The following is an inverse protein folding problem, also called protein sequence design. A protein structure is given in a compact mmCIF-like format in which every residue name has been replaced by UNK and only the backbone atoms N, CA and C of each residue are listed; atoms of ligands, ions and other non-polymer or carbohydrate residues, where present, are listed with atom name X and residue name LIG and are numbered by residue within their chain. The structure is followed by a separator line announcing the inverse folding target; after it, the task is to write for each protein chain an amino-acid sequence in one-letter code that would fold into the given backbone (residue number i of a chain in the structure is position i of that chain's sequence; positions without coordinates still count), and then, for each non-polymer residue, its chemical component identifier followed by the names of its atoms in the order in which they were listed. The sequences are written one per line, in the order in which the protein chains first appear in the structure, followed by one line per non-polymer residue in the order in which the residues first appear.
data_IF_947696249269
#
_entry.id   IF_947696249269
#
_cell.length_a   1.000
_cell.length_b   1.000
_cell.length_c   1.000
_cell.angle_alpha   90.00
_cell.angle_beta   90.00
_cell.angle_gamma   90.00
#
_symmetry.space_group_name_H-M   'P 1'
#
loop_
_entity.id
_entity.type
_entity.pdbx_description
1 polymer ?
#
# COMPACT_ATOMS: atom_id res chain seq x y z
N UNK A 1 6.66 -16.04 40.73
CA UNK A 1 7.10 -17.50 40.04
C UNK A 1 8.43 -16.69 38.97
N UNK A 2 9.69 -17.26 39.25
CA UNK A 2 10.57 -17.33 38.10
C UNK A 2 10.81 -18.16 37.17
N UNK A 3 10.50 -17.71 36.09
CA UNK A 3 10.38 -18.30 34.83
C UNK A 3 11.62 -18.37 33.88
N UNK A 4 12.67 -19.60 33.07
CA UNK A 4 13.59 -19.32 32.56
C UNK A 4 13.44 -18.46 31.41
N UNK A 5 14.52 -17.77 30.56
CA UNK A 5 14.24 -17.18 29.31
C UNK A 5 13.45 -17.45 28.27
N UNK A 6 13.88 -18.83 27.97
CA UNK A 6 13.64 -19.64 26.71
C UNK A 6 11.98 -19.92 26.81
N UNK A 7 11.20 -19.80 27.92
CA UNK A 7 9.80 -20.20 28.72
C UNK A 7 9.19 -19.14 28.29
N UNK A 8 9.63 -17.26 28.42
CA UNK A 8 8.71 -16.38 28.44
C UNK A 8 9.21 -15.78 26.74
N UNK A 9 9.97 -16.09 26.06
CA UNK A 9 10.51 -15.62 24.08
C UNK A 9 9.94 -16.66 23.79
N UNK A 10 9.87 -16.14 22.80
CA UNK A 10 9.06 -16.93 21.42
C UNK A 10 10.36 -16.50 20.20
N UNK A 11 11.26 -16.83 19.62
CA UNK A 11 12.32 -16.16 18.64
C UNK A 11 11.11 -16.49 17.28
N UNK A 12 11.09 -14.49 16.97
CA UNK A 12 10.29 -14.42 15.93
C UNK A 12 10.19 -12.79 15.96
N UNK A 13 9.77 -12.23 15.00
CA UNK A 13 9.34 -11.03 14.86
C UNK A 13 8.21 -10.52 16.17
N UNK A 14 8.56 -9.42 16.82
CA UNK A 14 7.65 -8.79 17.98
C UNK A 14 7.92 -10.53 19.21
N UNK A 15 9.00 -10.77 19.04
CA UNK A 15 9.89 -11.43 20.12
C UNK A 15 8.07 -12.50 21.33
N UNK A 16 7.41 -12.91 20.79
CA UNK A 16 6.74 -13.55 21.54
C UNK A 16 5.53 -12.68 21.93
N UNK A 17 5.36 -11.53 22.11
CA UNK A 17 4.22 -10.05 22.25
C UNK A 17 3.53 -10.55 21.51
N UNK A 18 3.82 -11.11 20.53
CA UNK A 18 2.32 -11.36 19.37
C UNK A 18 2.46 -13.20 19.18
N UNK A 19 1.39 -13.15 18.80
CA UNK A 19 0.79 -14.65 18.47
C UNK A 19 1.03 -14.39 16.40
N UNK A 20 1.73 -15.90 16.16
CA UNK A 20 1.38 -16.14 14.84
C UNK A 20 1.10 -15.14 13.64
N UNK A 21 -0.56 -15.71 13.77
CA UNK A 21 -1.72 -15.71 13.37
C UNK A 21 -1.58 -13.53 13.47
N UNK A 22 -1.64 -12.83 14.34
CA UNK A 22 -1.46 -11.68 14.47
C UNK A 22 -0.40 -10.79 13.81
N UNK A 23 0.82 -11.65 13.71
CA UNK A 23 2.15 -10.90 12.80
C UNK A 23 2.31 -11.44 11.80
N UNK A 24 0.73 -12.56 10.97
CA UNK A 24 1.04 -12.83 9.80
C UNK A 24 0.01 -12.09 8.98
N UNK A 25 -1.36 -11.32 9.59
CA UNK A 25 -2.21 -10.74 8.98
C UNK A 25 -1.78 -9.28 9.18
N UNK A 26 -0.81 -8.81 9.93
CA UNK A 26 0.00 -7.47 10.09
C UNK A 26 1.00 -7.10 8.57
N UNK A 27 1.58 -8.28 8.09
CA UNK A 27 2.74 -8.43 7.61
C UNK A 27 1.62 -8.57 6.02
N UNK A 28 0.73 -9.41 5.83
CA UNK A 28 -0.22 -9.45 4.40
C UNK A 28 -0.62 -7.89 4.17
N UNK A 29 -1.59 -6.89 5.80
CA UNK A 29 -2.09 -5.80 5.77
C UNK A 29 -0.97 -4.81 5.04
N UNK A 30 0.09 -4.80 5.93
CA UNK A 30 1.00 -3.81 5.59
C UNK A 30 1.34 -3.82 4.01
N UNK A 31 1.94 -5.01 3.37
CA UNK A 31 2.47 -4.86 2.34
C UNK A 31 1.36 -4.57 0.95
N UNK A 32 -0.20 -5.31 0.91
CA UNK A 32 -0.65 -5.25 0.09
C UNK A 32 -1.22 -3.53 0.31
N UNK A 33 -1.19 -2.79 1.70
CA UNK A 33 -1.25 -1.31 1.65
C UNK A 33 -0.37 -0.92 1.04
N UNK A 34 0.82 -0.97 1.08
CA UNK A 34 1.80 -0.30 0.61
C UNK A 34 1.94 -0.58 -1.03
N UNK A 35 1.56 -1.98 -1.32
CA UNK A 35 1.34 -2.43 -3.23
C UNK A 35 -0.19 -1.43 -3.62
N UNK A 36 -1.07 -1.18 -3.00
CA UNK A 36 -1.93 -0.23 -3.27
C UNK A 36 -1.95 1.13 -3.49
N UNK A 37 -0.92 1.16 -2.38
CA UNK A 37 0.13 2.83 -2.50
C UNK A 37 0.47 3.20 -3.75
N UNK A 38 1.63 2.62 -4.07
CA UNK A 38 2.00 2.57 -5.56
C UNK A 38 1.25 2.95 -6.57
N UNK A 39 -0.05 1.53 -6.67
CA UNK A 39 -0.74 1.43 -7.31
C UNK A 39 -1.09 2.93 -8.14
N UNK A 40 -2.01 3.56 -6.96
CA UNK A 40 -2.95 4.60 -6.80
C UNK A 40 -1.50 5.67 -7.08
N UNK A 41 -0.80 5.90 -6.89
CA UNK A 41 0.14 7.12 -6.97
C UNK A 41 0.56 7.08 -8.71
N UNK A 42 0.74 5.93 -9.05
CA UNK A 42 0.76 5.71 -10.38
C UNK A 42 0.03 5.77 -11.57
N UNK A 43 -1.46 5.43 -11.14
CA UNK A 43 -2.74 5.89 -11.57
C UNK A 43 -3.54 7.15 -11.97
N UNK A 44 -3.36 7.79 -10.81
CA UNK A 44 -3.85 9.20 -10.44
C UNK A 44 -3.61 10.41 -11.12
N UNK A 45 -1.72 10.18 -11.52
CA UNK A 45 -1.08 11.38 -12.52
C UNK A 45 -1.82 10.77 -14.19
N UNK A 46 -1.47 9.49 -14.05
CA UNK A 46 -2.00 8.91 -15.97
C UNK A 46 -3.45 9.28 -16.22
N UNK A 47 -4.06 9.13 -15.18
CA UNK A 47 -5.55 9.56 -15.67
C UNK A 47 -5.68 11.16 -15.45
N UNK A 48 -4.89 11.99 -15.18
CA UNK A 48 -4.89 13.14 -15.22
C UNK A 48 -4.27 13.78 -16.60
N UNK A 49 -3.29 13.30 -16.84
CA UNK A 49 -2.73 13.43 -18.08
C UNK A 49 -3.49 13.49 -19.08
N UNK A 50 -4.52 11.84 -19.50
CA UNK A 50 -5.23 11.51 -20.26
C UNK A 50 -6.97 12.52 -20.46
N UNK A 51 -7.08 13.19 -19.40
CA UNK A 51 -7.86 14.03 -19.01
C UNK A 51 -7.55 15.50 -19.67
N UNK A 52 -6.47 15.93 -19.18
CA UNK A 52 -5.83 17.28 -20.08
C UNK A 52 -5.70 17.45 -21.42
N UNK A 53 -5.05 15.93 -22.11
CA UNK A 53 -5.10 15.53 -23.60
C UNK A 53 -6.39 15.77 -24.06
N UNK A 54 -7.00 15.74 -23.76
CA UNK A 54 -8.76 15.24 -24.28
C UNK A 54 -9.65 16.86 -24.43
N UNK A 55 -9.05 17.26 -23.10
CA UNK A 55 -9.60 18.64 -23.12
C UNK A 55 -9.23 19.89 -24.09
N UNK A 56 -8.16 19.76 -24.14
CA UNK A 56 -6.83 20.41 -25.28
C UNK A 56 -7.64 20.00 -26.66
N UNK A 57 -7.86 18.97 -26.90
CA UNK A 57 -7.48 18.47 -28.55
C UNK A 57 -9.62 18.80 -28.51
N UNK A 58 -10.10 18.98 -27.99
CA UNK A 58 -11.51 19.48 -27.98
C UNK A 58 -11.80 20.62 -28.15
N UNK A 59 -10.95 21.93 -27.16
CA UNK A 59 -10.86 22.93 -27.55
C UNK A 59 -9.77 23.30 -28.85
N UNK A 60 -9.10 22.99 -29.27
CA UNK A 60 -8.26 22.77 -30.34
C UNK A 60 -9.37 22.62 -31.79
N UNK A 61 -10.45 21.71 -31.78
CA UNK A 61 -11.36 21.35 -32.30
C UNK A 61 -12.57 22.38 -32.87
N UNK A 62 -12.93 23.45 -31.72
CA UNK A 62 -13.53 23.97 -31.39
C UNK A 62 -12.99 25.40 -32.34
N UNK A 63 -11.92 25.95 -32.31
CA UNK A 63 -10.96 26.82 -32.58
C UNK A 63 -11.07 26.87 -33.78
N UNK A 64 -11.22 25.85 -34.35
CA UNK A 64 -10.66 25.48 -35.90
C UNK A 64 -12.15 25.87 -36.90
N UNK A 65 -12.97 26.11 -36.33
CA UNK A 65 -14.12 26.41 -36.80
C UNK A 65 -14.48 27.92 -36.71
#
# INVERSE_FOLDING_TARGET
MRLSKTRKHVSGVHDGSMRAKCVHDRIKCAFLTEEQKIIVKMLKPQAQSQKATFYNESLLSYKKN
#
